data_IF_628500637592
#
_entry.id   IF_628500637592
#
_cell.length_a   1.000
_cell.length_b   1.000
_cell.length_c   1.000
_cell.angle_alpha   90.00
_cell.angle_beta   90.00
_cell.angle_gamma   90.00
#
_symmetry.space_group_name_H-M   'P 1'
#
loop_
_entity.id
_entity.type
_entity.pdbx_description
1 polymer ?
#
# COMPACT_ATOMS: atom_id res chain seq x y z
N UNK A 1 -18.99 5.25 8.37
CA UNK A 1 -17.45 4.95 8.77
C UNK A 1 -16.55 4.43 7.28
N UNK A 2 -15.26 5.69 7.08
CA UNK A 2 -14.66 5.28 5.90
C UNK A 2 -14.20 3.74 6.07
N UNK A 3 -13.74 3.58 4.83
CA UNK A 3 -13.80 2.11 4.37
C UNK A 3 -12.19 2.44 3.71
N UNK A 4 -11.34 1.80 4.56
CA UNK A 4 -10.16 1.27 3.77
C UNK A 4 -9.87 -0.01 2.70
N UNK A 5 -9.14 -0.46 2.00
CA UNK A 5 -9.01 -1.42 1.19
C UNK A 5 -7.38 -1.31 0.97
N UNK A 6 -6.55 -2.57 1.53
CA UNK A 6 -4.76 -2.42 1.32
C UNK A 6 -5.23 -3.93 -0.03
N UNK A 7 -4.78 -3.83 -0.54
CA UNK A 7 -4.13 -4.76 -1.63
C UNK A 7 -2.39 -5.10 -1.45
N UNK A 8 -2.13 -6.35 -1.06
CA UNK A 8 -0.95 -6.52 -1.21
C UNK A 8 -0.66 -7.74 -1.92
N UNK A 9 0.88 -7.64 -2.20
CA UNK A 9 1.53 -8.92 -2.79
C UNK A 9 2.76 -8.96 -1.43
N UNK A 10 2.90 -10.76 -1.43
CA UNK A 10 4.03 -11.38 -0.24
C UNK A 10 4.68 -12.42 -0.63
N UNK A 11 6.02 -12.72 -0.69
CA UNK A 11 6.55 -13.72 -0.86
C UNK A 11 7.10 -14.45 -0.18
N UNK A 12 7.41 -13.86 0.96
CA UNK A 12 7.94 -14.33 2.07
C UNK A 12 7.59 -13.86 3.45
N UNK A 13 6.63 -13.05 3.33
CA UNK A 13 5.64 -12.68 4.51
C UNK A 13 5.96 -11.35 5.32
N UNK A 14 7.18 -10.61 4.65
CA UNK A 14 7.33 -9.51 5.34
C UNK A 14 6.48 -8.51 5.38
N UNK A 15 5.82 -8.03 3.85
CA UNK A 15 4.87 -7.48 3.22
C UNK A 15 3.33 -7.66 3.53
N UNK A 16 3.00 -8.82 3.92
CA UNK A 16 1.49 -9.18 4.54
C UNK A 16 1.50 -8.56 6.14
N UNK A 17 3.45 -8.96 6.81
CA UNK A 17 2.86 -8.65 8.05
C UNK A 17 2.99 -7.10 7.93
N UNK A 18 3.31 -6.21 7.28
CA UNK A 18 3.81 -4.51 6.80
C UNK A 18 1.57 -4.18 6.52
N UNK A 19 1.19 -4.88 5.75
CA UNK A 19 -0.06 -4.85 5.76
C UNK A 19 -0.94 -4.78 7.06
N UNK A 20 -0.92 -5.53 7.55
CA UNK A 20 -1.73 -6.24 8.59
C UNK A 20 -1.44 -4.71 10.18
N UNK A 21 -0.29 -4.27 10.16
CA UNK A 21 -0.01 -3.41 11.50
C UNK A 21 -0.73 -2.37 10.57
N UNK A 22 -0.55 -2.06 9.26
CA UNK A 22 -0.94 -0.68 8.86
C UNK A 22 -3.13 -0.95 8.96
N UNK A 23 -2.93 -2.36 8.99
CA UNK A 23 -5.02 -1.90 8.75
C UNK A 23 -5.55 -2.56 10.28
N UNK A 24 -4.97 -2.92 10.97
CA UNK A 24 -4.99 -3.47 12.40
C UNK A 24 -5.11 -1.78 13.28
N UNK A 25 -3.99 -0.90 13.01
CA UNK A 25 -4.11 0.77 13.27
C UNK A 25 -5.29 1.25 12.99
N UNK A 26 -5.24 0.97 11.64
CA UNK A 26 -6.82 1.79 10.95
C UNK A 26 -8.00 1.37 11.71
N UNK A 27 -8.21 0.40 12.13
CA UNK A 27 -9.26 -0.72 12.67
C UNK A 27 -9.35 -0.10 14.15
N UNK A 28 -8.42 0.17 14.71
CA UNK A 28 -8.40 0.78 16.11
C UNK A 28 -8.56 2.45 16.25
N UNK A 29 -8.35 3.34 14.77
CA UNK A 29 -9.04 4.36 14.56
C UNK A 29 -10.29 4.08 14.04
N UNK A 30 -11.11 3.14 14.37
CA UNK A 30 -12.50 3.03 13.73
C UNK A 30 -13.21 3.33 12.52
N UNK A 31 -12.08 2.82 11.34
CA UNK A 31 -12.38 2.15 10.07
C UNK A 31 -12.60 1.23 9.68
N UNK A 32 -13.69 0.60 8.45
CA UNK A 32 -13.21 -0.73 7.97
C UNK A 32 -12.34 -0.84 7.63
N UNK A 33 -11.72 -1.83 7.24
CA UNK A 33 -10.84 -2.04 6.76
C UNK A 33 -10.89 -3.70 6.27
N UNK A 34 -10.28 -3.64 4.91
CA UNK A 34 -10.87 -5.13 3.72
C UNK A 34 -9.07 -5.13 3.43
N UNK A 35 -8.52 -6.43 3.55
CA UNK A 35 -6.93 -6.91 3.32
C UNK A 35 -6.98 -8.12 2.78
N UNK A 36 -6.47 -7.96 1.58
CA UNK A 36 -6.85 -8.71 0.12
C UNK A 36 -5.41 -8.89 0.04
N UNK A 37 -4.65 -10.14 -0.49
CA UNK A 37 -3.64 -10.87 -1.48
C UNK A 37 -3.96 -9.82 -2.80
N UNK A 38 -3.30 -9.29 -3.89
CA UNK A 38 -3.61 -8.53 -5.00
C UNK A 38 -4.03 -9.56 -6.03
N UNK A 39 -3.82 -11.00 -6.39
CA UNK A 39 -4.31 -11.84 -6.76
C UNK A 39 -6.17 -12.17 -6.50
N UNK A 40 -6.49 -11.86 -5.75
CA UNK A 40 -7.79 -12.22 -5.19
C UNK A 40 -8.58 -11.25 -5.69
N UNK A 41 -8.48 -10.13 -5.91
CA UNK A 41 -9.28 -8.83 -6.05
C UNK A 41 -9.03 -8.10 -7.28
N UNK A 42 -9.65 -7.27 -7.94
CA UNK A 42 -9.36 -5.92 -8.98
C UNK A 42 -9.01 -4.94 -8.24
N UNK A 43 -8.43 -4.11 -8.70
CA UNK A 43 -8.23 -2.52 -9.10
C UNK A 43 -9.35 -1.62 -8.87
N UNK A 44 -10.27 -2.12 -9.42
CA UNK A 44 -11.36 -1.33 -9.19
C UNK A 44 -12.31 -1.33 -8.52
N UNK A 45 -11.70 -1.88 -7.47
CA UNK A 45 -12.76 -2.50 -6.03
C UNK A 45 -11.97 -0.94 -5.35
N UNK A 46 -10.97 -0.15 -5.41
CA UNK A 46 -10.85 0.87 -5.00
C UNK A 46 -11.42 2.11 -5.39
N UNK A 47 -12.98 1.62 -6.14
CA UNK A 47 -13.41 2.69 -6.35
C UNK A 47 -14.61 2.70 -4.73
N UNK A 48 -14.94 1.87 -4.60
CA UNK A 48 -15.56 1.55 -3.33
C UNK A 48 -15.11 1.97 -1.64
N UNK A 49 -13.68 2.55 -1.83
CA UNK A 49 -12.93 2.35 -0.80
C UNK A 49 -13.04 4.09 -0.82
N UNK A 50 -12.70 4.32 0.70
CA UNK A 50 -12.43 5.79 0.75
C UNK A 50 -10.80 6.11 0.82
N UNK A 51 -9.97 5.12 1.28
CA UNK A 51 -8.76 5.09 1.30
C UNK A 51 -8.31 3.64 0.39
N UNK A 52 -7.34 4.07 -0.35
CA UNK A 52 -6.63 2.28 -1.30
C UNK A 52 -5.20 3.20 -0.53
N UNK A 53 -4.75 1.63 -0.29
CA UNK A 53 -3.65 1.15 0.23
C UNK A 53 -2.93 -0.25 -0.66
N UNK A 54 -1.25 -0.28 -1.58
CA UNK A 54 -0.88 -0.77 -2.17
C UNK A 54 0.25 -1.13 -0.81
N UNK A 55 0.36 -2.42 -0.41
CA UNK A 55 1.49 -3.03 -0.05
C UNK A 55 2.59 -3.76 -0.78
N UNK A 56 3.48 -3.58 -1.37
CA UNK A 56 4.36 -4.57 -2.25
C UNK A 56 5.48 -4.69 -1.95
N UNK A 57 6.44 -5.73 -2.29
CA UNK A 57 7.58 -5.95 -2.74
C UNK A 57 7.89 -5.44 -3.31
N UNK A 58 9.41 -5.27 -3.77
CA UNK A 58 10.18 -5.50 -4.79
C UNK A 58 10.94 -6.58 -5.08
N UNK A 59 11.04 -6.82 -6.85
CA UNK A 59 11.51 -8.26 -7.30
C UNK A 59 12.79 -7.80 -7.95
N UNK A 60 14.08 -8.70 -7.77
CA UNK A 60 14.96 -8.29 -8.58
C UNK A 60 15.58 -7.14 -8.44
N UNK A 61 15.99 -6.66 -9.76
CA UNK A 61 16.70 -5.32 -9.87
C UNK A 61 15.73 -4.29 -9.99
N UNK A 62 14.64 -4.17 -8.83
CA UNK A 62 13.66 -2.82 -8.92
C UNK A 62 12.77 -2.98 -9.42
N UNK A 63 11.94 -4.43 -9.86
CA UNK A 63 10.94 -4.60 -10.22
C UNK A 63 9.50 -4.80 -9.83
N UNK A 64 8.09 -4.72 -10.54
CA UNK A 64 6.91 -4.84 -9.44
C UNK A 64 7.05 -7.01 -9.91
N UNK A 65 6.21 -7.02 -8.43
CA UNK A 65 6.15 -8.44 -8.43
C UNK A 65 4.83 -8.58 -9.79
N UNK A 66 5.52 -10.13 -10.38
CA UNK A 66 5.06 -10.96 -11.16
C UNK A 66 3.09 -10.95 -11.04
N UNK A 67 2.85 -11.30 -9.98
CA UNK A 67 1.29 -11.25 -9.42
C UNK A 67 0.91 -9.85 -9.40
N UNK A 68 1.52 -8.70 -9.53
CA UNK A 68 1.05 -6.89 -9.41
C UNK A 68 1.33 -6.53 -10.33
N UNK A 69 1.83 -7.00 -11.74
CA UNK A 69 1.61 -6.71 -13.20
C UNK A 69 0.00 -5.95 -13.03
N UNK A 70 -0.13 -6.99 -13.64
CA UNK A 70 -1.95 -7.17 -14.12
C UNK A 70 -2.68 -6.39 -13.01
N UNK A 71 -2.80 -5.95 -12.19
CA UNK A 71 -2.98 -5.12 -11.03
C UNK A 71 -2.41 -3.37 -10.87
N UNK A 72 -1.39 -3.66 -11.43
CA UNK A 72 -0.84 -2.51 -11.41
C UNK A 72 -1.41 -1.23 -13.01
N UNK A 73 -1.18 -2.08 -13.79
CA UNK A 73 -1.97 -1.83 -15.60
C UNK A 73 -3.29 -1.48 -15.13
N UNK A 74 -4.10 -2.64 -14.69
CA UNK A 74 -5.44 -1.66 -14.40
C UNK A 74 -5.79 -0.98 -13.21
N UNK A 75 -4.92 -0.51 -12.54
CA UNK A 75 -4.94 0.40 -11.19
C UNK A 75 -4.31 2.03 -12.34
N UNK A 76 -3.70 2.10 -13.45
CA UNK A 76 -3.23 3.12 -14.31
C UNK A 76 -4.39 3.42 -14.82
N UNK A 77 -5.19 2.68 -15.52
CA UNK A 77 -6.68 2.70 -16.27
C UNK A 77 -7.66 3.61 -15.41
N UNK A 78 -7.86 3.37 -13.96
CA UNK A 78 -8.62 3.90 -13.22
C UNK A 78 -8.57 5.26 -13.18
N UNK A 79 -9.87 6.10 -12.05
CA UNK A 79 -10.30 7.90 -12.23
C UNK A 79 -10.05 7.14 -10.65
N UNK A 80 -9.43 7.73 -9.63
CA UNK A 80 -9.55 7.78 -8.38
C UNK A 80 -9.87 9.32 -7.70
N UNK A 81 -10.15 10.10 -8.17
CA UNK A 81 -10.71 11.60 -8.01
C UNK A 81 -11.06 11.78 -6.38
N UNK A 82 -10.70 12.47 -5.58
CA UNK A 82 -11.57 12.41 -4.34
C UNK A 82 -11.11 10.90 -3.26
N UNK A 83 -10.38 10.05 -3.50
CA UNK A 83 -10.19 9.10 -3.04
C UNK A 83 -8.51 9.60 -2.30
N UNK A 84 -8.20 9.18 -0.87
CA UNK A 84 -6.93 9.21 -0.12
C UNK A 84 -6.09 7.45 -0.73
N UNK A 85 -5.03 7.85 -1.08
CA UNK A 85 -4.02 6.76 -1.43
C UNK A 85 -2.62 6.46 -0.28
N UNK A 86 -2.20 5.53 0.05
CA UNK A 86 -0.98 5.58 0.53
C UNK A 86 -0.23 4.26 -0.12
N UNK A 87 1.17 4.03 0.24
CA UNK A 87 1.77 2.81 -0.58
C UNK A 87 3.02 2.77 0.63
N UNK A 88 3.20 1.52 0.65
CA UNK A 88 3.82 0.59 1.83
C UNK A 88 4.32 -0.75 1.21
N UNK A 89 5.91 -0.70 1.82
CA UNK A 89 6.35 -2.09 1.03
C UNK A 89 7.78 -2.65 1.72
N UNK A 90 7.93 -3.93 1.71
CA UNK A 90 9.40 -4.59 2.44
C UNK A 90 10.17 -4.22 0.80
N UNK A 91 11.89 -4.49 1.24
CA UNK A 91 12.64 -4.51 0.19
C UNK A 91 13.93 -4.88 1.08
N UNK A 92 15.07 -4.46 0.18
CA UNK A 92 16.06 -5.38 1.01
C UNK A 92 17.43 -4.35 0.16
N UNK A 93 18.33 -3.64 1.05
CA UNK A 93 19.28 -3.05 0.84
C UNK A 93 20.50 -3.77 0.31
N UNK A 94 20.32 -4.70 0.21
CA UNK A 94 21.53 -5.53 -0.69
C UNK A 94 20.90 -5.63 -2.28
N UNK A 95 20.58 -4.79 -2.69
CA UNK A 95 19.97 -4.61 -4.02
C UNK A 95 20.04 -2.95 -4.15
N UNK A 96 20.21 -2.74 -5.31
CA UNK A 96 20.21 -1.00 -5.94
C UNK A 96 18.79 0.07 -5.94
N UNK A 97 18.04 -0.98 -6.00
CA UNK A 97 17.33 -0.81 -6.55
C UNK A 97 15.83 -1.14 -5.12
N UNK A 98 16.05 -0.04 -4.20
CA UNK A 98 15.24 -0.45 -2.49
C UNK A 98 14.20 -0.14 -2.62
N UNK A 99 12.86 -0.78 -2.59
CA UNK A 99 11.54 -0.41 -2.47
C UNK A 99 11.44 0.42 -3.88
N UNK A 100 11.98 -0.02 -5.15
CA UNK A 100 11.16 0.72 -6.12
C UNK A 100 10.11 0.49 -7.20
N UNK A 101 9.66 -1.00 -6.12
CA UNK A 101 7.96 -1.26 -6.89
C UNK A 101 6.99 0.06 -5.46
N UNK A 102 7.29 0.44 -4.48
CA UNK A 102 6.91 1.35 -3.91
C UNK A 102 6.30 2.96 -3.99
N UNK A 103 7.67 3.19 -5.19
CA UNK A 103 7.80 4.67 -5.69
C UNK A 103 7.24 4.33 -7.04
N UNK A 104 7.04 3.05 -7.59
CA UNK A 104 6.32 2.75 -8.97
C UNK A 104 4.61 2.82 -8.70
N UNK A 105 4.30 2.14 -7.87
CA UNK A 105 2.53 2.65 -7.17
C UNK A 105 2.75 3.36 -7.00
N UNK A 106 2.94 4.41 -6.31
CA UNK A 106 3.13 5.84 -5.12
C UNK A 106 3.08 6.70 -7.08
N UNK A 107 3.74 6.81 -8.23
CA UNK A 107 3.54 7.23 -9.40
C UNK A 107 2.06 6.53 -9.99
N UNK A 108 1.68 5.41 -10.10
CA UNK A 108 0.38 5.09 -10.73
C UNK A 108 -0.81 5.97 -10.02
N UNK A 109 -0.75 5.26 -8.72
CA UNK A 109 -1.60 6.33 -8.00
C UNK A 109 -2.29 7.60 -8.41
N UNK A 110 -0.84 9.08 -8.25
CA UNK A 110 -0.67 10.13 -8.49
C UNK A 110 -1.34 10.67 -10.05
N UNK A 111 -1.43 9.17 -11.28
CA UNK A 111 -1.24 9.51 -12.46
C UNK A 111 -3.43 9.17 -12.52
N UNK A 112 -3.98 8.35 -11.39
CA UNK A 112 -5.51 8.17 -11.71
C UNK A 112 -5.91 9.02 -10.94
N UNK A 113 -5.26 10.09 -9.63
CA UNK A 113 -5.64 11.24 -9.53
C UNK A 113 -6.00 11.32 -7.90
N UNK A 114 -6.25 10.12 -7.60
CA UNK A 114 -6.06 10.35 -6.08
C UNK A 114 -5.00 10.70 -5.19
N UNK A 115 -5.45 11.33 -3.91
CA UNK A 115 -4.45 12.75 -3.02
C UNK A 115 -3.50 11.53 -2.15
N UNK A 116 -2.25 11.88 -1.97
CA UNK A 116 -1.42 11.18 -0.94
C UNK A 116 -1.75 11.85 0.08
N UNK A 117 -2.28 10.44 1.07
CA UNK A 117 -2.34 10.18 2.35
C UNK A 117 -1.58 10.64 3.18
N UNK A 118 0.09 10.42 3.21
CA UNK A 118 0.97 10.04 3.98
C UNK A 118 2.03 9.84 3.30
N UNK A 119 3.47 9.91 3.33
CA UNK A 119 5.12 9.92 2.80
C UNK A 119 4.60 8.34 3.11
N UNK A 120 5.25 7.30 2.16
CA UNK A 120 5.91 5.90 1.93
C UNK A 120 6.40 5.60 2.56
N UNK A 121 6.10 4.24 3.42
CA UNK A 121 7.10 4.00 4.43
C UNK A 121 7.20 2.49 3.87
N UNK A 122 8.86 2.53 3.93
CA UNK A 122 10.16 1.53 3.07
C UNK A 122 10.82 0.85 4.37
N UNK A 123 10.08 -0.86 4.08
CA UNK A 123 11.03 -1.40 5.40
C UNK A 123 12.25 -2.41 4.70
N UNK A 124 13.18 -2.67 5.66
CA UNK A 124 14.44 -3.32 5.41
C UNK A 124 13.83 -4.65 5.52
N UNK A 125 13.99 -6.17 4.73
CA UNK A 125 13.17 -7.08 5.26
C UNK A 125 11.73 -7.01 6.43
N UNK A 126 12.02 -7.68 7.50
CA UNK A 126 11.23 -7.58 8.46
C UNK A 126 10.89 -6.60 8.92
N UNK A 127 9.90 -5.79 9.40
CA UNK A 127 9.53 -4.81 10.54
C UNK A 127 9.99 -4.88 11.76
N UNK A 128 10.88 -3.70 12.22
CA UNK A 128 11.38 -3.83 13.55
C UNK A 128 10.51 -2.91 14.34
N UNK A 129 10.71 -2.36 15.49
CA UNK A 129 9.83 -1.03 16.19
C UNK A 129 9.87 0.34 15.90
N UNK A 130 11.33 0.73 15.02
CA UNK A 130 10.94 1.32 14.87
C UNK A 130 10.33 1.94 13.71
N UNK A 131 9.95 1.11 12.22
CA UNK A 131 8.73 0.88 11.10
C UNK A 131 7.81 0.63 11.33
N UNK A 132 7.80 -0.31 12.85
CA UNK A 132 5.88 -0.21 13.38
C UNK A 132 5.55 0.93 13.53
N UNK A 133 6.32 1.82 14.65
CA UNK A 133 5.81 3.14 14.71
C UNK A 133 5.71 4.10 13.43
N UNK A 134 6.59 4.04 12.29
CA UNK A 134 6.38 4.35 10.90
C UNK A 134 4.96 4.50 10.28
N UNK A 135 4.83 2.95 10.53
CA UNK A 135 3.27 2.85 9.94
C UNK A 135 2.23 2.60 10.53
N UNK A 136 2.24 2.73 11.66
CA UNK A 136 1.36 3.52 12.51
C UNK A 136 1.02 5.02 12.33
N UNK A 137 2.58 5.63 12.43
CA UNK A 137 2.32 7.10 11.92
C UNK A 137 1.30 7.51 10.39
N UNK A 138 1.76 6.74 9.83
CA UNK A 138 1.22 6.75 7.76
C UNK A 138 -0.26 5.94 8.32
N UNK A 139 -0.59 5.26 9.29
CA UNK A 139 -1.82 4.64 9.09
C UNK A 139 -2.72 6.06 9.79
N UNK A 140 -2.44 7.23 10.48
CA UNK A 140 -2.97 8.18 11.62
C UNK A 140 -3.12 9.42 10.68
N UNK A 141 -2.06 9.32 10.06
CA UNK A 141 -2.10 10.44 9.07
C UNK A 141 -3.38 10.28 7.78
N UNK A 142 -3.28 8.75 7.11
CA UNK A 142 -4.53 8.84 6.44
C UNK A 142 -5.96 8.42 7.18
N UNK A 143 -6.02 8.33 7.86
CA UNK A 143 -7.52 8.01 8.72
C UNK A 143 -7.91 9.90 9.31
N UNK A 144 -6.63 10.61 9.42
CA UNK A 144 -6.73 12.28 9.73
C UNK A 144 -7.30 12.96 8.99
N UNK A 145 -7.48 12.24 7.34
CA UNK A 145 -7.74 12.78 6.17
C UNK A 145 -9.08 12.92 5.80
N UNK A 146 -9.49 11.42 5.64
CA UNK A 146 -10.94 10.72 5.51
C UNK A 146 -11.84 10.97 7.18
N UNK A 147 -11.69 11.93 8.61
CA UNK A 147 -12.32 11.51 9.41
C UNK A 147 -12.86 13.44 9.56
#
# INVERSE_FOLDING_TARGET
MALAKIVFASMTGNTEEIADIVADKLRDLGLDVDVDECTTVDASDFLEADIAIVATYTYGDGELPDEMMDFYEDLADLNLNGKIYGVVGSGDTFYDEFCKAVDDFDRVFVATGAEKGSECVKVDLSAEEEDIERLEQFAEELAAKVG
#
